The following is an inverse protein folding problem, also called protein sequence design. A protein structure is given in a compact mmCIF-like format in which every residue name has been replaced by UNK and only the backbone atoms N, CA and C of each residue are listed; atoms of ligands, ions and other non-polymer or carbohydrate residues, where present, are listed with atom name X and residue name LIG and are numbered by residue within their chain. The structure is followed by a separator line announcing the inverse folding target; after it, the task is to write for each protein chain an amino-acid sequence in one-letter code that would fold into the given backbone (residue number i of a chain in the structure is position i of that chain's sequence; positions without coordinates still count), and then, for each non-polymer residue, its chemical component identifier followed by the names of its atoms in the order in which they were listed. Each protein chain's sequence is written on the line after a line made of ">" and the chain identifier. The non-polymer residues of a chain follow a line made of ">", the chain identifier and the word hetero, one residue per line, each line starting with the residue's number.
data_IF_899293202868
#
_entry.id   IF_899293202868
#
_cell.length_a   1.000
_cell.length_b   1.000
_cell.length_c   1.000
_cell.angle_alpha   90.00
_cell.angle_beta   90.00
_cell.angle_gamma   90.00
#
_symmetry.space_group_name_H-M   'P 1'
#
loop_
_entity.id
_entity.type
_entity.pdbx_description
1 polymer ?
#
# COMPACT_ATOMS: atom_id res chain seq x y z
N UNK A 1 33.39 -30.03 13.35
CA UNK A 1 32.67 -30.14 12.23
C UNK A 1 31.39 -29.21 13.15
N UNK A 2 31.81 -28.37 14.29
CA UNK A 2 30.79 -27.73 14.77
C UNK A 2 30.27 -26.06 14.24
N UNK A 3 31.76 -25.88 13.32
CA UNK A 3 31.89 -24.36 12.40
C UNK A 3 31.15 -24.45 11.42
N UNK A 4 30.63 -25.79 10.60
CA UNK A 4 30.06 -25.37 9.33
C UNK A 4 28.41 -25.89 9.57
N UNK A 5 28.05 -26.14 10.45
CA UNK A 5 26.73 -26.54 10.99
C UNK A 5 26.22 -24.43 11.04
N UNK A 6 27.11 -23.89 11.94
CA UNK A 6 27.08 -22.58 12.41
C UNK A 6 26.62 -21.70 11.05
N UNK A 7 27.50 -21.74 10.48
CA UNK A 7 27.81 -21.17 8.86
C UNK A 7 26.55 -21.76 8.17
N UNK A 8 25.80 -22.52 7.95
CA UNK A 8 25.04 -23.12 7.24
C UNK A 8 23.42 -22.73 7.70
N UNK A 9 23.11 -22.29 9.24
CA UNK A 9 22.25 -21.94 9.81
C UNK A 9 22.06 -20.08 9.82
N UNK A 10 23.48 -19.20 9.30
CA UNK A 10 23.43 -17.91 8.71
C UNK A 10 23.60 -18.11 7.34
N UNK A 11 23.65 -19.03 6.65
CA UNK A 11 23.34 -18.97 5.25
C UNK A 11 21.82 -19.15 4.45
N UNK A 12 21.35 -19.67 5.16
CA UNK A 12 19.55 -20.63 5.71
C UNK A 12 18.97 -18.81 5.99
N UNK A 13 19.42 -18.58 6.96
CA UNK A 13 18.72 -17.14 7.71
C UNK A 13 19.23 -15.94 6.67
N UNK A 14 20.12 -15.79 5.67
CA UNK A 14 20.20 -14.61 4.83
C UNK A 14 19.26 -14.99 3.20
N UNK A 15 19.59 -16.57 2.87
CA UNK A 15 18.58 -17.16 2.03
C UNK A 15 17.09 -17.10 2.08
N UNK A 16 16.68 -16.18 2.59
CA UNK A 16 14.93 -15.68 2.83
C UNK A 16 14.74 -15.69 1.17
N UNK A 17 13.73 -16.49 0.42
CA UNK A 17 13.57 -16.43 -1.05
C UNK A 17 12.62 -14.71 -1.07
N UNK A 18 12.98 -14.00 -1.93
CA UNK A 18 12.22 -13.55 -1.90
C UNK A 18 10.68 -13.36 -2.22
N UNK A 19 9.67 -12.85 -1.78
CA UNK A 19 8.08 -13.06 -1.78
C UNK A 19 7.68 -13.12 -3.20
N UNK A 20 6.81 -13.94 -3.79
CA UNK A 20 6.17 -13.64 -4.99
C UNK A 20 5.43 -12.76 -4.66
N UNK A 21 5.82 -11.41 -5.21
CA UNK A 21 5.05 -9.84 -4.98
C UNK A 21 3.56 -10.07 -5.49
N UNK A 22 2.60 -10.10 -4.61
CA UNK A 22 1.13 -9.69 -5.15
C UNK A 22 0.25 -8.35 -4.79
N UNK A 23 -0.62 -8.19 -5.35
CA UNK A 23 -1.72 -7.35 -4.69
C UNK A 23 -1.15 -5.84 -4.56
N UNK A 24 -1.36 -4.67 -3.34
CA UNK A 24 -0.64 -3.81 -3.77
C UNK A 24 0.51 -3.35 -3.27
N UNK A 25 0.92 -2.02 -4.15
CA UNK A 25 2.44 -2.10 -3.94
C UNK A 25 2.86 -0.33 -3.67
N UNK A 26 3.63 -0.30 -4.11
CA UNK A 26 4.71 0.89 -4.33
C UNK A 26 5.79 0.83 -5.51
N UNK A 27 5.44 1.46 -6.40
CA UNK A 27 6.50 1.30 -7.50
C UNK A 27 7.39 2.76 -7.79
N UNK A 28 8.67 2.51 -7.42
CA UNK A 28 9.81 3.55 -6.58
C UNK A 28 10.38 3.85 -7.97
N UNK A 29 10.52 3.08 -9.34
CA UNK A 29 11.07 3.22 -10.33
C UNK A 29 10.68 5.11 -11.08
N UNK A 30 11.22 5.77 -11.46
CA UNK A 30 11.14 7.07 -12.14
C UNK A 30 10.83 7.42 -13.63
N UNK A 31 11.04 6.40 -14.14
CA UNK A 31 11.61 6.52 -15.77
C UNK A 31 11.46 4.74 -15.93
N UNK A 32 10.71 4.83 -17.31
CA UNK A 32 11.32 3.05 -17.76
C UNK A 32 9.94 2.42 -17.40
N UNK A 33 9.42 1.18 -17.99
CA UNK A 33 8.13 0.11 -17.52
C UNK A 33 8.25 -0.01 -15.84
N UNK A 34 6.83 -0.09 -15.82
CA UNK A 34 6.86 -0.75 -14.73
C UNK A 34 7.61 -2.37 -14.11
N UNK A 35 7.59 -2.78 -13.10
CA UNK A 35 7.60 -4.42 -13.08
C UNK A 35 6.31 -4.81 -13.05
N UNK A 36 6.45 -6.01 -13.43
CA UNK A 36 5.10 -7.11 -13.41
C UNK A 36 4.52 -6.96 -12.02
N UNK A 37 3.44 -6.34 -12.15
CA UNK A 37 2.66 -5.92 -11.15
C UNK A 37 1.33 -7.52 -11.46
N UNK A 38 1.19 -8.15 -9.96
CA UNK A 38 0.61 -9.23 -10.13
C UNK A 38 -0.58 -8.75 -8.89
N UNK A 39 -1.79 -9.12 -9.04
CA UNK A 39 -2.77 -9.10 -8.92
C UNK A 39 -3.78 -10.35 -8.35
N UNK A 40 -4.06 -10.63 -7.31
CA UNK A 40 -5.35 -11.74 -6.73
C UNK A 40 -6.60 -11.44 -6.16
N UNK A 41 -7.90 -11.88 -7.55
CA UNK A 41 -8.73 -11.25 -7.13
C UNK A 41 -9.89 -11.95 -7.24
N UNK A 42 -10.90 -12.41 -6.48
CA UNK A 42 -12.13 -13.73 -6.60
C UNK A 42 -12.50 -13.59 -8.33
N UNK A 43 -12.67 -11.85 -9.12
CA UNK A 43 -13.29 -12.11 -10.21
C UNK A 43 -12.47 -11.16 -10.92
N UNK A 44 -12.48 -11.39 -12.26
CA UNK A 44 -11.70 -10.19 -13.12
C UNK A 44 -12.43 -8.57 -12.54
N UNK A 45 -11.29 -7.88 -12.30
CA UNK A 45 -11.56 -6.82 -11.52
C UNK A 45 -11.42 -5.79 -12.73
N UNK A 46 -12.40 -4.21 -12.86
CA UNK A 46 -12.09 -3.37 -13.50
C UNK A 46 -10.66 -2.56 -12.77
N UNK A 47 -10.04 -2.12 -14.04
CA UNK A 47 -8.84 -1.34 -13.84
C UNK A 47 -8.79 -0.53 -14.39
N UNK A 48 -8.49 0.70 -13.12
CA UNK A 48 -8.16 2.02 -13.42
C UNK A 48 -7.28 2.63 -13.20
N UNK A 49 -6.13 3.41 -14.43
CA UNK A 49 -5.37 3.96 -14.35
C UNK A 49 -5.50 5.64 -14.64
N UNK A 50 -4.85 5.65 -13.35
CA UNK A 50 -5.26 7.48 -12.63
C UNK A 50 -6.60 7.81 -13.01
N UNK A 51 -7.43 7.03 -12.53
CA UNK A 51 -8.90 7.36 -12.67
C UNK A 51 -10.27 7.16 -14.15
N UNK A 52 -8.84 6.43 -14.96
CA UNK A 52 -9.50 6.36 -16.49
C UNK A 52 -9.79 4.72 -16.43
N UNK A 53 -10.44 4.34 -17.27
CA UNK A 53 -10.86 2.70 -17.24
C UNK A 53 -9.46 2.34 -17.96
N UNK A 54 -9.13 1.17 -17.77
CA UNK A 54 -7.87 0.31 -18.71
C UNK A 54 -8.77 -0.99 -18.58
N UNK A 55 -8.59 -0.92 -20.44
CA UNK A 55 -8.92 -2.44 -20.63
C UNK A 55 -7.94 -3.08 -21.09
N UNK A 56 -8.03 -4.32 -21.38
CA UNK A 56 -6.75 -5.70 -21.98
C UNK A 56 -7.54 -6.22 -22.75
N UNK A 57 -6.57 -6.02 -23.96
CA UNK A 57 -7.27 -6.98 -24.56
C UNK A 57 -5.73 -7.09 -25.60
N UNK A 58 -5.74 -8.93 -26.59
CA UNK A 58 -4.37 -9.25 -27.13
C UNK A 58 -3.31 -9.58 -25.87
N UNK A 59 -3.56 -9.42 -25.18
CA UNK A 59 -2.06 -9.29 -23.95
C UNK A 59 -1.49 -7.64 -24.14
N UNK A 60 -2.20 -6.97 -24.44
CA UNK A 60 -1.70 -5.63 -24.43
C UNK A 60 -3.04 -4.51 -23.44
N UNK A 61 -2.47 -3.56 -22.72
CA UNK A 61 -3.43 -2.37 -21.54
C UNK A 61 -3.41 -1.57 -22.85
N UNK A 62 -4.80 -0.76 -22.67
CA UNK A 62 -5.07 0.73 -23.54
C UNK A 62 -6.17 1.09 -22.15
N UNK A 63 -5.83 2.60 -22.62
CA UNK A 63 -6.73 3.66 -21.81
C UNK A 63 -7.41 4.99 -22.96
N UNK A 64 -8.55 4.55 -23.00
CA UNK A 64 -8.92 5.55 -24.51
C UNK A 64 -7.99 4.72 -25.37
N UNK A 65 -8.56 3.69 -25.82
CA UNK A 65 -7.82 2.61 -26.75
C UNK A 65 -6.44 3.41 -27.33
N UNK A 66 -5.48 4.17 -26.09
CA UNK A 66 -4.31 4.41 -26.71
C UNK A 66 -3.39 3.37 -25.72
N UNK A 67 -2.21 2.48 -26.36
CA UNK A 67 -1.43 1.62 -25.87
C UNK A 67 -0.36 1.93 -24.46
N UNK A 68 -0.48 1.11 -23.36
CA UNK A 68 -0.21 1.82 -22.13
C UNK A 68 0.67 1.05 -21.87
N UNK A 69 0.54 -0.26 -21.80
CA UNK A 69 1.47 -1.62 -21.28
C UNK A 69 1.60 -2.87 -22.00
N UNK A 70 2.32 -3.55 -21.72
CA UNK A 70 2.49 -5.21 -22.23
C UNK A 70 3.78 -5.69 -21.44
N UNK A 71 3.50 -7.00 -20.87
CA UNK A 71 2.29 -7.60 -21.07
C UNK A 71 0.90 -7.76 -20.01
N UNK A 72 -0.05 -7.45 -20.50
CA UNK A 72 -1.28 -7.16 -19.57
C UNK A 72 -2.18 -8.84 -19.75
N UNK A 73 -2.52 -9.40 -18.95
CA UNK A 73 -3.70 -10.21 -18.94
C UNK A 73 -4.35 -10.78 -17.34
N UNK A 74 -5.78 -11.50 -17.63
CA UNK A 74 -6.32 -12.39 -16.53
C UNK A 74 -6.64 -13.70 -17.06
N UNK A 75 -5.62 -14.04 -15.83
CA UNK A 75 -5.74 -15.99 -15.89
C UNK A 75 -6.28 -16.32 -15.09
N UNK A 76 -7.69 -16.42 -15.06
CA UNK A 76 -8.48 -17.12 -14.25
C UNK A 76 -7.87 -18.50 -13.84
N UNK A 77 -7.61 -19.05 -12.57
CA UNK A 77 -7.52 -20.35 -12.23
C UNK A 77 -9.16 -20.97 -11.30
N UNK A 78 -8.86 -21.99 -10.98
CA UNK A 78 -10.34 -22.48 -10.30
C UNK A 78 -10.83 -21.73 -8.97
N UNK A 79 -10.27 -21.08 -8.58
CA UNK A 79 -10.57 -20.40 -7.40
C UNK A 79 -10.52 -18.40 -7.37
N UNK A 80 -9.46 -17.71 -8.32
CA UNK A 80 -9.15 -17.01 -8.24
C UNK A 80 -8.94 -16.61 -9.76
N UNK A 81 -8.80 -15.22 -10.13
CA UNK A 81 -8.15 -14.53 -11.17
C UNK A 81 -6.59 -13.56 -10.94
N UNK A 82 -6.32 -14.34 -11.68
CA UNK A 82 -4.70 -13.74 -11.59
C UNK A 82 -4.32 -12.63 -12.49
N UNK A 83 -4.64 -11.11 -12.32
CA UNK A 83 -4.11 -10.07 -13.09
C UNK A 83 -2.51 -10.09 -13.26
N UNK A 84 -2.09 -9.86 -13.96
CA UNK A 84 -0.67 -8.91 -14.43
C UNK A 84 -0.81 -7.85 -15.11
N UNK A 85 -0.28 -6.90 -14.91
CA UNK A 85 0.25 -5.82 -15.76
C UNK A 85 1.61 -5.42 -15.97
N UNK A 86 2.10 -5.29 -17.06
CA UNK A 86 3.50 -4.02 -16.91
C UNK A 86 3.03 -3.15 -17.70
N UNK A 87 2.98 -1.97 -17.05
CA UNK A 87 2.99 -0.73 -18.15
C UNK A 87 4.44 -0.21 -18.61
N UNK A 88 4.23 -0.01 -19.76
CA UNK A 88 5.20 0.93 -20.82
C UNK A 88 6.38 1.98 -20.55
N UNK A 89 5.50 2.72 -19.42
CA UNK A 89 6.14 3.98 -18.86
C UNK A 89 5.09 4.13 -16.96
N UNK A 90 6.56 4.25 -16.38
CA UNK A 90 5.51 5.06 -14.79
C UNK A 90 5.64 6.94 -14.90
N UNK A 91 6.39 7.05 -15.86
CA UNK A 91 6.30 8.54 -15.81
C UNK A 91 5.48 9.05 -16.23
N UNK A 92 4.60 9.85 -15.22
CA UNK A 92 3.40 10.65 -15.54
C UNK A 92 2.25 9.86 -14.43
N UNK A 93 2.19 8.82 -13.95
CA UNK A 93 1.15 7.66 -13.43
C UNK A 93 1.14 8.16 -11.95
N UNK A 94 0.21 8.06 -11.07
CA UNK A 94 0.17 8.37 -9.84
C UNK A 94 0.05 7.05 -9.56
N UNK A 95 -1.47 6.36 -9.91
CA UNK A 95 -1.58 5.66 -9.02
C UNK A 95 -2.72 4.52 -10.43
N UNK A 96 -2.41 3.06 -10.03
CA UNK A 96 -3.45 1.91 -10.58
C UNK A 96 -3.77 1.32 -9.84
N UNK A 97 -5.24 0.82 -9.75
CA UNK A 97 -6.64 0.68 -8.85
C UNK A 97 -7.37 -0.61 -9.77
N UNK A 98 -7.43 -1.62 -8.99
CA UNK A 98 -8.12 -3.13 -9.30
C UNK A 98 -9.61 -2.94 -8.18
N UNK A 99 -10.56 -2.82 -8.82
CA UNK A 99 -11.61 -3.07 -8.16
C UNK A 99 -12.39 -4.52 -8.88
N UNK A 100 -12.35 -5.13 -7.40
CA UNK A 100 -13.41 -6.31 -7.61
C UNK A 100 -13.74 -7.09 -6.35
N UNK A 101 -14.31 -7.76 -5.97
CA UNK A 101 -13.98 -8.38 -4.32
C UNK A 101 -12.94 -8.33 -3.20
N UNK A 102 -12.32 -8.17 -4.09
CA UNK A 102 -10.57 -7.74 -3.59
C UNK A 102 -9.58 -6.58 -4.15
N UNK A 103 -10.07 -5.59 -3.48
CA UNK A 103 -9.82 -4.31 -4.18
C UNK A 103 -8.09 -4.47 -3.77
N UNK A 104 -7.20 -3.50 -5.14
CA UNK A 104 -5.56 -3.65 -5.05
C UNK A 104 -5.82 -1.92 -5.29
N UNK A 105 -4.23 -1.60 -4.64
CA UNK A 105 -3.99 -0.14 -4.92
C UNK A 105 -2.63 -0.42 -5.34
N UNK A 106 -2.03 0.35 -6.43
CA UNK A 106 -0.29 0.17 -6.89
C UNK A 106 -0.22 2.08 -6.91
N UNK A 107 0.62 2.46 -6.09
CA UNK A 107 1.12 4.00 -6.31
C UNK A 107 2.04 4.54 -6.67
N UNK A 108 2.30 4.93 -7.99
CA UNK A 108 3.71 5.29 -8.75
C UNK A 108 3.72 6.61 -7.37
N UNK A 109 5.17 6.31 -7.09
CA UNK A 109 6.22 7.08 -6.31
C UNK A 109 7.39 7.14 -6.06
N UNK A 110 8.27 7.77 -6.96
CA UNK A 110 9.52 7.73 -7.43
C UNK A 110 10.24 8.26 -6.17
N UNK A 111 11.24 7.58 -5.83
CA UNK A 111 12.24 7.55 -4.44
C UNK A 111 11.05 7.93 -3.25
N UNK A 112 9.82 7.51 -3.16
CA UNK A 112 8.93 7.50 -2.04
C UNK A 112 8.32 8.73 -1.92
N UNK A 113 8.13 9.51 -2.69
CA UNK A 113 7.53 11.31 -2.84
C UNK A 113 6.01 10.92 -3.46
N UNK A 114 5.42 10.89 -2.36
CA UNK A 114 3.87 11.09 -2.51
C UNK A 114 3.27 12.21 -2.98
N UNK A 115 2.54 12.51 -3.64
CA UNK A 115 2.01 13.50 -3.93
C UNK A 115 0.91 14.01 -2.86
N UNK A 116 0.72 15.31 -2.24
CA UNK A 116 0.38 15.84 -1.34
C UNK A 116 -1.26 15.46 -1.58
N UNK A 117 -1.58 14.90 -0.54
CA UNK A 117 -3.07 14.44 -0.09
C UNK A 117 -3.89 15.53 -0.04
N UNK A 118 -4.67 15.83 -1.10
CA UNK A 118 -5.84 17.35 -0.93
C UNK A 118 -6.95 17.28 0.13
N UNK A 119 -7.63 17.78 0.36
CA UNK A 119 -8.69 17.53 1.29
C UNK A 119 -9.43 16.60 1.05
N UNK A 120 -9.25 15.56 2.02
CA UNK A 120 -9.52 14.25 2.76
C UNK A 120 -9.00 13.58 1.82
N UNK A 121 -7.79 13.54 1.21
CA UNK A 121 -6.85 12.24 0.12
C UNK A 121 -6.04 11.84 1.72
N UNK A 122 -5.53 10.51 1.26
CA UNK A 122 -5.67 9.33 2.16
C UNK A 122 -4.01 10.14 2.46
N UNK A 123 -3.49 9.91 3.34
CA UNK A 123 -1.70 10.18 3.73
C UNK A 123 -1.27 8.77 3.96
N UNK A 124 -0.59 8.21 2.79
CA UNK A 124 0.57 6.96 1.77
C UNK A 124 1.60 6.43 3.45
N UNK A 125 2.36 7.14 4.09
CA UNK A 125 3.46 7.56 4.30
C UNK A 125 3.25 6.87 5.77
N UNK A 126 2.30 6.88 6.55
CA UNK A 126 2.13 5.83 7.69
C UNK A 126 1.55 4.51 7.26
N UNK A 127 1.21 4.31 6.04
CA UNK A 127 0.55 3.05 6.20
C UNK A 127 1.51 1.98 5.34
N UNK A 128 2.54 2.57 5.02
CA UNK A 128 3.19 1.39 4.33
C UNK A 128 4.26 0.49 5.18
N UNK A 129 4.43 -0.45 4.86
CA UNK A 129 4.33 -1.00 3.22
C UNK A 129 2.84 -1.63 2.92
N UNK A 130 2.62 -1.64 2.11
CA UNK A 130 1.02 -2.02 1.17
C UNK A 130 1.49 -3.40 1.12
N UNK A 131 2.42 -4.31 1.22
CA UNK A 131 2.43 -5.62 0.77
C UNK A 131 3.27 -5.98 2.40
N UNK A 132 2.81 -7.16 2.96
CA UNK A 132 2.73 -7.99 4.18
C UNK A 132 2.96 -9.25 4.21
N UNK A 133 4.42 -9.58 4.65
CA UNK A 133 4.41 -10.97 4.06
C UNK A 133 4.80 -11.48 5.19
N UNK A 134 3.63 -11.97 6.42
CA UNK A 134 3.42 -12.24 7.93
C UNK A 134 3.18 -13.78 7.91
N UNK A 135 4.23 -14.60 7.31
CA UNK A 135 4.34 -16.01 7.33
C UNK A 135 4.81 -16.02 9.06
N UNK A 136 4.39 -17.07 9.43
CA UNK A 136 4.11 -17.67 11.59
C UNK A 136 4.21 -16.30 11.95
N UNK A 137 3.56 -15.30 11.73
CA UNK A 137 2.87 -14.24 12.61
C UNK A 137 1.20 -14.69 12.51
N UNK A 138 0.90 -14.22 13.80
CA UNK A 138 -0.80 -14.46 13.89
C UNK A 138 -1.46 -13.00 14.01
N UNK A 139 -1.32 -12.14 13.44
CA UNK A 139 -1.60 -10.78 13.87
C UNK A 139 -0.63 -9.30 12.81
N UNK A 140 -1.21 -8.46 12.19
CA UNK A 140 -0.58 -7.71 12.03
C UNK A 140 -1.74 -6.23 12.39
N UNK A 141 -0.55 -5.50 12.60
CA UNK A 141 -1.06 -3.84 12.89
C UNK A 141 -0.79 -2.93 11.64
N UNK A 142 -2.17 -2.50 10.99
CA UNK A 142 -1.96 -1.50 10.16
C UNK A 142 -2.39 0.14 10.45
N UNK A 143 -2.02 1.21 10.23
CA UNK A 143 -2.12 2.11 10.52
C UNK A 143 -2.95 2.82 9.37
N UNK A 144 -3.52 3.65 9.37
CA UNK A 144 -4.12 3.87 8.34
C UNK A 144 -4.02 5.82 8.43
N UNK A 145 -3.94 6.82 7.64
CA UNK A 145 -4.08 8.36 7.82
C UNK A 145 -4.43 8.60 6.25
N UNK A 146 -5.12 9.97 7.06
CA UNK A 146 -5.48 11.18 5.91
C UNK A 146 -5.72 12.22 6.20
N UNK A 147 -5.84 12.96 5.80
CA UNK A 147 -5.74 14.93 5.71
C UNK A 147 -7.67 14.54 6.41
N UNK A 148 -7.68 15.80 7.31
CA UNK A 148 -9.06 15.94 7.52
C UNK A 148 -9.03 17.34 7.78
N UNK A 149 -10.06 17.47 6.70
CA UNK A 149 -11.01 19.19 6.62
C UNK A 149 -12.28 19.17 6.45
N UNK A 150 -12.54 18.31 6.19
CA UNK A 150 -14.33 18.17 6.39
C UNK A 150 -15.16 17.03 7.50
N UNK A 151 -15.98 17.58 8.42
CA UNK A 151 -16.84 16.46 9.39
C UNK A 151 -17.79 15.54 8.82
N UNK A 152 -18.50 15.89 7.34
CA UNK A 152 -19.15 14.99 6.79
C UNK A 152 -18.86 13.76 6.04
N UNK A 153 -17.67 13.12 6.00
CA UNK A 153 -17.00 12.41 5.00
C UNK A 153 -17.19 11.07 5.79
N UNK A 154 -18.01 10.25 4.97
CA UNK A 154 -17.65 8.73 5.47
C UNK A 154 -16.42 8.38 4.89
N UNK A 155 -15.84 7.44 6.43
CA UNK A 155 -14.82 6.63 5.98
C UNK A 155 -14.95 5.33 6.43
N UNK A 156 -14.10 4.60 6.00
CA UNK A 156 -14.47 2.87 5.91
C UNK A 156 -13.62 2.52 6.09
N UNK A 157 -13.22 1.29 7.20
CA UNK A 157 -12.48 -0.25 6.99
C UNK A 157 -13.33 -1.20 6.39
N UNK A 158 -12.16 -2.15 5.32
CA UNK A 158 -13.44 -3.17 5.04
C UNK A 158 -11.78 -3.65 4.57
N UNK A 159 -12.45 -5.26 5.42
CA UNK A 159 -11.63 -6.35 4.91
C UNK A 159 -12.35 -7.30 4.54
N UNK A 160 -11.76 -7.67 3.09
CA UNK A 160 -12.13 -8.62 1.98
C UNK A 160 -13.36 -8.24 1.72
N UNK A 161 -14.66 -6.92 1.25
CA UNK A 161 -15.74 -7.02 1.56
C UNK A 161 -16.66 -6.46 2.70
N UNK A 162 -15.73 -6.86 3.87
CA UNK A 162 -16.54 -7.18 5.07
C UNK A 162 -16.11 -5.57 5.48
N UNK A 163 -17.24 -4.53 5.43
CA UNK A 163 -17.68 -3.35 6.43
C UNK A 163 -16.70 -3.99 8.60
N UNK A 164 -15.77 -3.03 8.33
CA UNK A 164 -15.21 -3.28 9.88
C UNK A 164 -15.60 -2.20 10.75
N UNK A 165 -15.63 -1.46 10.11
CA UNK A 165 -15.71 0.24 10.77
C UNK A 165 -16.21 1.17 10.00
N UNK A 166 -17.27 2.36 10.01
CA UNK A 166 -17.41 3.32 9.67
C UNK A 166 -17.67 4.56 10.63
N UNK A 167 -17.15 5.82 9.64
CA UNK A 167 -17.26 7.13 10.42
C UNK A 167 -17.99 8.01 10.00
N UNK A 168 -18.75 9.16 9.80
CA UNK A 168 -19.08 10.39 9.76
C UNK A 168 -18.41 11.34 10.29
N UNK A 169 -17.50 11.84 9.81
CA UNK A 169 -16.16 12.61 10.27
C UNK A 169 -15.16 11.80 11.16
N UNK A 170 -15.51 12.58 12.29
CA UNK A 170 -14.64 12.00 13.40
C UNK A 170 -16.16 10.80 14.49
N UNK A 171 -16.84 10.68 14.19
CA UNK A 171 -18.49 10.06 14.83
C UNK A 171 -18.48 8.65 14.44
N UNK A 172 -18.32 7.67 15.37
CA UNK A 172 -18.39 6.09 15.26
C UNK A 172 -19.98 5.96 14.36
N UNK A 173 -19.86 5.33 13.37
CA UNK A 173 -21.20 4.61 12.83
C UNK A 173 -21.37 3.64 13.13
N UNK A 174 -20.65 2.63 12.52
CA UNK A 174 -20.76 1.29 12.41
C UNK A 174 -19.47 0.64 13.20
N UNK A 175 -19.50 -0.74 13.35
CA UNK A 175 -18.29 -1.85 14.13
C UNK A 175 -18.23 -1.41 15.56
N UNK A 176 -17.28 -2.39 16.28
CA UNK A 176 -17.03 -2.20 17.47
C UNK A 176 -15.87 -0.72 18.15
N UNK A 177 -17.11 -0.66 18.55
CA UNK A 177 -16.42 1.10 19.74
C UNK A 177 -15.08 1.17 20.07
N UNK A 178 -15.01 0.23 20.60
CA UNK A 178 -13.01 0.17 20.90
C UNK A 178 -11.83 -0.38 19.67
N UNK A 179 -12.33 -0.60 18.97
CA UNK A 179 -11.51 -1.24 17.66
C UNK A 179 -11.59 0.24 16.82
N UNK A 180 -12.60 0.77 16.37
CA UNK A 180 -13.03 1.65 15.34
C UNK A 180 -12.57 2.88 16.48
N UNK A 181 -11.46 3.17 16.55
CA UNK A 181 -10.94 4.66 17.16
C UNK A 181 -10.26 5.62 15.98
N UNK A 182 -10.76 6.73 16.11
CA UNK A 182 -10.23 7.56 15.13
C UNK A 182 -9.01 8.50 16.34
N UNK A 183 -8.00 8.89 16.12
CA UNK A 183 -7.23 9.93 16.93
C UNK A 183 -6.88 11.11 15.37
N UNK A 184 -6.71 11.91 15.86
CA UNK A 184 -6.40 13.32 15.69
C UNK A 184 -4.66 13.53 15.85
N UNK A 185 -3.99 13.81 14.62
CA UNK A 185 -2.44 13.83 14.52
C UNK A 185 -2.08 15.36 13.83
N UNK A 186 -1.26 16.20 14.00
CA UNK A 186 -0.49 16.94 13.65
C UNK A 186 -1.75 18.35 13.49
N UNK A 187 -1.89 18.67 15.04
CA UNK A 187 -2.42 20.03 15.49
C UNK A 187 -4.17 19.85 14.90
N UNK A 188 -4.59 18.28 14.29
CA UNK A 188 -6.05 18.34 14.19
C UNK A 188 -6.16 18.24 12.71
N UNK A 189 -5.06 18.13 11.47
CA UNK A 189 -5.28 18.26 10.35
C UNK A 189 -4.80 16.93 9.82
N UNK A 190 -4.85 15.76 10.62
CA UNK A 190 -4.58 14.54 9.99
C UNK A 190 -5.73 13.41 11.14
N UNK A 191 -6.62 12.68 10.50
CA UNK A 191 -6.93 11.40 10.96
C UNK A 191 -5.86 10.28 10.97
N UNK A 192 -6.07 9.49 11.87
CA UNK A 192 -5.40 8.27 12.09
C UNK A 192 -5.73 7.17 12.50
N UNK A 193 -6.09 5.87 12.19
CA UNK A 193 -6.90 4.76 12.73
C UNK A 193 -5.26 3.76 12.91
N UNK A 194 -5.53 3.23 13.57
CA UNK A 194 -4.57 1.95 13.93
C UNK A 194 -5.33 0.81 14.20
N UNK A 195 -5.53 -0.41 13.54
CA UNK A 195 -5.86 -1.47 13.53
C UNK A 195 -5.15 -2.76 13.82
N UNK A 196 -5.00 -3.79 14.90
CA UNK A 196 -3.75 -4.63 14.58
C UNK A 196 -5.22 -6.15 14.62
N UNK A 197 -5.23 -6.64 13.60
CA UNK A 197 -5.76 -7.57 12.53
C UNK A 197 -5.44 -8.98 12.77
N UNK A 198 -5.91 -9.78 13.11
CA UNK A 198 -5.52 -11.41 13.46
C UNK A 198 -5.92 -11.84 12.48
N UNK A 199 -4.97 -13.51 12.43
CA UNK A 199 -5.15 -14.09 10.77
C UNK A 199 -6.19 -14.86 11.01
N UNK A 200 -7.22 -14.58 9.52
CA UNK A 200 -7.83 -15.82 10.09
C UNK A 200 -7.69 -17.15 9.16
N UNK A 201 -9.04 -17.29 8.29
CA UNK A 201 -8.57 -18.76 7.29
C UNK A 201 -8.23 -18.47 6.25
N UNK A 202 -8.03 -17.07 5.78
CA UNK A 202 -7.58 -16.69 4.79
C UNK A 202 -5.92 -17.18 4.57
N UNK A 203 -5.23 -17.26 3.47
CA UNK A 203 -3.89 -17.14 3.15
C UNK A 203 -3.95 -15.79 2.83
N UNK A 204 -4.62 -14.67 2.55
CA UNK A 204 -4.49 -13.60 2.19
C UNK A 204 -5.81 -12.86 2.07
N UNK A 205 -5.07 -11.47 2.79
CA UNK A 205 -6.58 -10.57 3.17
C UNK A 205 -5.96 -9.18 2.20
N UNK A 206 -6.85 -8.46 1.87
CA UNK A 206 -7.24 -6.91 1.67
C UNK A 206 -7.95 -6.22 3.14
N UNK A 207 -6.80 -5.30 3.40
CA UNK A 207 -7.59 -4.23 4.44
C UNK A 207 -7.68 -2.59 3.47
N UNK A 208 -8.43 -2.64 3.07
CA UNK A 208 -8.98 -0.76 3.07
C UNK A 208 -9.16 -0.20 4.10
N UNK A 209 -9.04 1.50 3.26
CA UNK A 209 -8.92 2.47 4.27
C UNK A 209 -9.69 3.69 2.81
N UNK A 210 -10.93 3.59 2.95
CA UNK A 210 -11.84 4.36 2.06
C UNK A 210 -12.51 5.89 2.81
N UNK A 211 -12.02 6.61 1.92
CA UNK A 211 -13.23 8.21 2.03
C UNK A 211 -13.80 8.03 0.97
N UNK A 212 -15.03 7.89 1.14
CA UNK A 212 -16.25 7.90 0.14
C UNK A 212 -16.12 9.10 -1.12
N UNK A 213 -16.31 8.33 -2.40
CA UNK A 213 -15.93 9.04 -3.67
C UNK A 213 -14.74 9.86 -3.81
N UNK A 214 -13.54 9.38 -2.92
CA UNK A 214 -12.99 11.26 -2.70
C UNK A 214 -10.98 10.14 -2.98
N UNK A 215 -10.75 9.36 -2.01
CA UNK A 215 -9.24 8.82 -1.87
C UNK A 215 -9.48 6.85 -1.42
N UNK A 216 -8.95 6.30 -1.55
CA UNK A 216 -8.50 4.69 -0.89
C UNK A 216 -6.74 4.03 -1.08
N UNK A 217 -6.76 3.76 -0.07
CA UNK A 217 -5.56 2.61 0.01
C UNK A 217 -6.25 1.11 0.37
N UNK A 218 -5.22 0.26 -0.33
CA UNK A 218 -5.47 -1.33 0.14
C UNK A 218 -4.43 -1.37 0.33
N UNK A 219 -4.19 -2.39 1.90
CA UNK A 219 -2.44 -2.99 2.46
C UNK A 219 -3.06 -4.54 2.09
N UNK A 220 -2.57 -5.44 1.18
CA UNK A 220 -2.28 -6.61 0.97
C UNK A 220 -1.56 -7.57 1.61
N UNK A 221 -2.03 -8.31 2.57
CA UNK A 221 -1.28 -9.26 3.82
C UNK A 221 -1.36 -10.87 3.47
N UNK A 222 0.10 -11.06 3.02
CA UNK A 222 0.03 -12.45 2.53
C UNK A 222 0.68 -13.34 3.52
N UNK A 223 -0.17 -14.58 4.36
CA UNK A 223 -0.26 -15.11 5.67
C UNK A 223 0.99 -16.40 5.26
N UNK A 224 1.36 -16.42 4.15
CA UNK A 224 2.21 -17.64 3.88
C UNK A 224 3.60 -17.51 2.96
N UNK A 225 3.89 -16.37 2.94
CA UNK A 225 4.85 -16.26 2.39
C UNK A 225 5.78 -15.21 3.74
N UNK A 226 7.19 -14.79 3.66
CA UNK A 226 7.88 -14.23 4.38
C UNK A 226 8.59 -13.04 3.66
N UNK A 227 8.82 -11.93 3.92
CA UNK A 227 9.51 -10.81 3.44
C UNK A 227 9.54 -9.61 3.01
N UNK A 228 10.18 -8.94 2.76
CA UNK A 228 9.85 -7.56 2.46
C UNK A 228 9.43 -6.38 1.57
N UNK A 229 8.43 -5.54 1.64
CA UNK A 229 7.88 -5.03 0.92
C UNK A 229 9.04 -4.12 -0.47
N UNK A 230 9.47 -3.60 -1.51
CA UNK A 230 10.43 -2.95 -1.87
C UNK A 230 10.28 -1.28 -1.30
N UNK A 231 9.01 -0.70 -0.47
CA UNK A 231 9.09 0.48 0.44
C UNK A 231 9.68 0.49 1.42
N UNK A 232 10.05 -0.77 1.98
CA UNK A 232 10.36 -1.20 3.59
C UNK A 232 11.67 -0.40 3.43
N UNK A 233 12.55 -0.75 2.74
CA UNK A 233 13.70 -0.27 2.67
C UNK A 233 14.25 1.47 2.17
N UNK A 234 12.92 1.27 1.13
CA UNK A 234 13.61 2.67 0.59
C UNK A 234 12.86 3.96 1.11
N UNK A 235 11.78 3.80 1.20
CA UNK A 235 10.67 5.00 1.99
C UNK A 235 11.21 5.04 3.48
N UNK A 236 11.53 3.64 4.37
CA UNK A 236 12.23 4.05 5.67
C UNK A 236 13.75 4.72 5.68
N UNK A 237 14.36 4.48 4.96
CA UNK A 237 16.03 5.05 5.20
C UNK A 237 15.76 6.45 4.39
N UNK A 238 14.79 7.19 3.28
CA UNK A 238 15.19 8.46 2.93
C UNK A 238 14.23 9.29 4.59
N UNK A 239 13.91 8.63 5.05
CA UNK A 239 13.24 9.38 6.48
C UNK A 239 14.05 9.58 7.42
N UNK A 240 15.06 8.08 7.51
CA UNK A 240 16.50 8.99 8.33
C UNK A 240 17.27 10.16 8.00
N UNK A 241 17.28 10.13 6.53
CA UNK A 241 18.57 10.94 5.86
C UNK A 241 18.01 12.14 6.04
N UNK A 242 16.42 12.69 6.05
CA UNK A 242 15.89 14.21 5.91
C UNK A 242 15.82 14.42 7.38
N UNK A 243 15.55 13.33 8.27
CA UNK A 243 15.30 13.86 9.83
C UNK A 243 16.67 14.50 9.90
N UNK A 244 17.93 13.78 9.82
CA UNK A 244 19.28 13.90 9.96
C UNK A 244 19.93 15.29 9.16
N UNK A 245 19.26 15.48 7.94
CA UNK A 245 19.85 16.94 7.66
C UNK A 245 18.74 17.48 7.95
N UNK A 246 17.85 17.72 8.42
CA UNK A 246 16.64 18.75 8.86
C UNK A 246 17.18 18.99 10.60
N UNK A 247 18.19 17.85 11.24
CA UNK A 247 19.06 18.34 12.37
C UNK A 247 19.90 19.04 12.63
N UNK A 248 20.91 18.44 11.33
CA UNK A 248 22.22 19.54 10.77
C UNK A 248 21.34 20.93 10.69
N UNK A 249 20.52 21.52 10.03
CA UNK A 249 19.89 22.38 9.56
C UNK A 249 19.70 23.53 10.70
N UNK A 250 18.69 22.58 11.48
CA UNK A 250 18.51 23.63 12.87
C UNK A 250 19.80 23.74 13.74
N UNK A 251 20.70 22.71 13.97
CA UNK A 251 22.28 22.88 14.28
C UNK A 251 22.64 24.18 14.04
N UNK A 252 22.60 24.50 12.92
CA UNK A 252 23.44 25.38 12.39
C UNK A 252 22.98 26.60 11.78
N UNK A 253 21.55 26.75 11.83
CA UNK A 253 20.38 27.87 12.45
C UNK A 253 20.97 28.48 13.88
N UNK A 254 20.47 27.43 14.66
CA UNK A 254 20.74 27.90 16.36
C UNK A 254 22.18 28.24 16.47
N UNK A 255 23.33 27.90 16.15
CA UNK A 255 24.74 28.08 16.45
C UNK A 255 24.85 29.26 15.54
N UNK A 256 24.21 30.05 14.63
CA UNK A 256 24.30 31.18 14.20
C UNK A 256 23.47 32.29 14.72
N UNK A 257 22.49 32.45 16.17
CA UNK A 257 21.76 32.86 16.87
C UNK A 257 22.72 33.29 17.45
N UNK A 258 23.76 32.59 18.45
CA UNK A 258 24.87 32.72 19.39
C UNK A 258 26.07 33.83 19.13
N UNK A 259 25.91 34.35 17.35
CA UNK A 259 26.97 35.46 17.66
C UNK A 259 26.31 36.70 17.13
#
# INVERSE_FOLDING_TARGET
>A
MLRVSLLLSVIHAISGQNPTRWGSSVVLTAIGPSPLLRYESRMIPIIYLDGEIMEIEDGICYVSNKEVGKPCSFNETSRDVITEIQLSSVAGHRTLFLQSERWHTTFFAPRCIFPNPGPDGVILKPTLPLARFMKNSKQVTITFAASFDQKDNLRFIIRDDILLCSWIGLTHVNGDPEFCQLKLWNNGQEVRFVGTFHKDTQERNSYEWQIQGKSRVVVSVDWTQTGKAPEDETCSTTQLIFQFLNYIVKKVRDAKELH
#
